data_IF_520666230725
#
_entry.id   IF_520666230725
#
_cell.length_a   1.000
_cell.length_b   1.000
_cell.length_c   1.000
_cell.angle_alpha   90.00
_cell.angle_beta   90.00
_cell.angle_gamma   90.00
#
_symmetry.space_group_name_H-M   'P 1'
#
loop_
_entity.id
_entity.type
_entity.pdbx_description
1 polymer ?
#
# COMPACT_ATOMS: atom_id res chain seq x y z
N UNK A 1 -1.23 -12.35 26.08
CA UNK A 1 -0.95 -11.93 24.79
C UNK A 1 0.09 -13.20 24.06
N UNK A 2 -0.63 -13.29 22.61
CA UNK A 2 0.21 -14.05 22.09
C UNK A 2 1.74 -13.90 21.70
N UNK A 3 2.52 -14.63 21.31
CA UNK A 3 4.10 -14.18 21.29
C UNK A 3 4.03 -13.85 19.89
N UNK A 4 3.03 -14.11 19.12
CA UNK A 4 3.27 -13.65 17.43
C UNK A 4 2.99 -11.83 17.73
N UNK A 5 2.16 -11.48 18.70
CA UNK A 5 1.82 -9.84 18.40
C UNK A 5 2.67 -9.15 19.41
N UNK A 6 4.02 -9.80 19.46
CA UNK A 6 5.44 -8.95 20.12
C UNK A 6 5.92 -9.06 18.70
N UNK A 7 6.21 -7.38 18.05
CA UNK A 7 6.93 -7.70 16.78
C UNK A 7 8.90 -7.84 17.26
N UNK A 8 9.12 -8.74 16.40
CA UNK A 8 10.74 -9.29 16.22
C UNK A 8 11.39 -8.54 16.34
N UNK A 9 12.54 -8.10 16.74
CA UNK A 9 13.83 -6.71 16.73
C UNK A 9 13.82 -6.21 15.22
N UNK A 10 13.79 -6.82 14.20
CA UNK A 10 13.69 -6.49 13.03
C UNK A 10 11.96 -6.50 12.15
N UNK A 11 11.22 -4.98 12.29
CA UNK A 11 9.80 -4.98 12.10
C UNK A 11 9.70 -5.42 10.45
N UNK A 12 10.60 -6.06 9.75
CA UNK A 12 10.52 -5.74 8.43
C UNK A 12 10.07 -7.80 8.04
N UNK A 13 10.12 -8.58 8.77
CA UNK A 13 10.34 -9.69 8.64
C UNK A 13 8.70 -10.30 9.28
N UNK A 14 7.84 -9.18 9.98
CA UNK A 14 6.15 -9.46 10.45
C UNK A 14 5.27 -9.95 9.49
N UNK A 15 5.19 -10.61 8.47
CA UNK A 15 3.93 -10.54 7.74
C UNK A 15 2.86 -10.16 8.11
N UNK A 16 2.32 -10.87 9.56
CA UNK A 16 1.16 -10.35 9.89
C UNK A 16 0.72 -8.66 10.09
N UNK A 17 1.99 -7.95 10.78
CA UNK A 17 2.57 -6.41 10.85
C UNK A 17 2.17 -6.10 9.87
N UNK A 18 2.86 -6.29 8.60
CA UNK A 18 2.54 -5.74 6.88
C UNK A 18 1.19 -5.65 6.58
N UNK A 19 0.54 -7.30 6.83
CA UNK A 19 -0.68 -7.35 6.83
C UNK A 19 -1.86 -6.04 7.00
N UNK A 20 -1.93 -6.16 8.52
CA UNK A 20 -2.36 -5.60 9.08
C UNK A 20 -2.24 -3.79 8.59
N UNK A 21 -1.13 -3.27 8.42
CA UNK A 21 -1.24 -2.23 8.16
C UNK A 21 -1.74 -1.58 6.78
N UNK A 22 -2.04 -2.62 5.71
CA UNK A 22 -2.91 -2.87 4.47
C UNK A 22 -4.20 -2.80 5.02
N UNK A 23 -4.81 -3.50 5.69
CA UNK A 23 -5.90 -3.57 6.02
C UNK A 23 -6.74 -2.26 6.75
N UNK A 24 -5.91 -1.92 8.33
CA UNK A 24 -6.21 -0.57 8.37
C UNK A 24 -5.99 0.02 7.76
N UNK A 25 -5.16 0.58 6.84
CA UNK A 25 -5.60 1.46 5.71
C UNK A 25 -6.94 1.69 5.01
N UNK A 26 -7.03 0.55 4.28
CA UNK A 26 -8.32 0.59 3.78
C UNK A 26 -9.39 0.67 4.54
N UNK A 27 -9.61 0.43 5.87
CA UNK A 27 -10.86 0.84 6.44
C UNK A 27 -10.86 2.24 7.14
N UNK A 28 -9.40 2.55 7.47
CA UNK A 28 -9.07 4.06 8.00
C UNK A 28 -8.60 5.37 6.85
N UNK A 29 -8.21 4.86 5.96
CA UNK A 29 -7.58 5.91 4.83
C UNK A 29 -8.48 7.00 4.30
N UNK A 30 -8.48 8.21 4.42
CA UNK A 30 -9.37 9.07 3.76
C UNK A 30 -9.14 8.75 1.91
N UNK A 31 -10.14 9.44 1.79
CA UNK A 31 -10.65 9.26 -0.17
C UNK A 31 -10.42 10.59 -0.50
N UNK A 32 -10.71 11.43 0.12
CA UNK A 32 -10.43 12.99 -0.61
C UNK A 32 -9.16 13.91 -0.64
N UNK A 33 -7.87 13.28 -0.92
CA UNK A 33 -6.52 13.08 -0.77
C UNK A 33 -6.22 12.74 -2.05
N UNK A 34 -5.60 13.58 -2.73
CA UNK A 34 -4.63 13.16 -4.29
C UNK A 34 -3.75 12.19 -3.90
N UNK A 35 -2.56 12.57 -2.64
CA UNK A 35 -1.31 11.56 -2.18
C UNK A 35 -1.44 11.75 -0.57
N UNK A 36 -1.08 10.30 -0.66
CA UNK A 36 -0.71 9.98 0.70
C UNK A 36 0.29 11.17 1.51
N UNK A 37 0.89 12.18 1.08
CA UNK A 37 1.44 12.96 2.15
C UNK A 37 0.41 14.19 2.10
N UNK A 38 -0.52 14.14 1.12
CA UNK A 38 -1.07 15.43 1.84
C UNK A 38 -2.28 15.31 2.74
N UNK A 39 -2.85 13.91 3.18
CA UNK A 39 -3.40 13.24 3.92
C UNK A 39 -2.78 13.74 5.46
N UNK A 40 -3.76 14.34 6.53
CA UNK A 40 -3.71 15.00 7.63
C UNK A 40 -2.53 14.15 8.64
N UNK A 41 -2.13 14.54 9.48
CA UNK A 41 -1.40 13.50 10.73
C UNK A 41 -2.03 12.73 11.54
N UNK A 42 -3.37 13.73 11.52
CA UNK A 42 -4.57 12.98 12.49
C UNK A 42 -5.32 11.83 12.25
N UNK A 43 -5.44 11.64 10.70
CA UNK A 43 -6.62 10.59 10.16
C UNK A 43 -5.17 9.78 9.71
N UNK A 44 -3.75 9.76 9.85
CA UNK A 44 -2.87 8.90 10.23
C UNK A 44 -2.81 8.50 11.29
N UNK A 45 -2.80 8.86 12.13
CA UNK A 45 -2.84 8.71 13.82
C UNK A 45 -3.94 7.78 14.14
N UNK A 46 -4.77 7.58 13.42
CA UNK A 46 -5.64 6.51 13.99
C UNK A 46 -5.79 4.94 13.43
N UNK A 47 -4.99 5.34 11.70
CA UNK A 47 -4.12 4.01 11.58
C UNK A 47 -3.17 3.11 12.84
N UNK A 48 -2.64 4.45 13.54
CA UNK A 48 -1.19 3.80 14.10
C UNK A 48 -1.30 3.87 15.55
N UNK A 49 -2.59 4.06 16.02
CA UNK A 49 -3.56 3.61 17.10
C UNK A 49 -4.01 2.06 17.25
N UNK A 50 -4.69 2.01 15.95
CA UNK A 50 -5.36 0.62 15.81
C UNK A 50 -3.73 -0.42 15.82
N UNK A 51 -2.59 -0.03 14.76
CA UNK A 51 -1.45 -0.91 15.26
C UNK A 51 -0.78 -0.78 16.32
N UNK A 52 -1.07 0.42 17.07
CA UNK A 52 -0.22 0.35 18.26
C UNK A 52 -1.17 -0.44 19.46
N UNK A 53 -2.80 -1.33 18.96
CA UNK A 53 -3.99 -2.08 19.86
C UNK A 53 -3.27 -3.23 19.57
N UNK A 54 -2.99 -3.21 18.13
CA UNK A 54 -2.36 -5.14 17.89
C UNK A 54 -1.29 -5.43 17.89
N UNK A 55 -0.51 -4.43 17.66
CA UNK A 55 1.08 -5.14 18.29
C UNK A 55 1.97 -4.38 19.34
N UNK A 56 2.36 -4.63 19.75
CA UNK A 56 3.77 -4.23 20.91
C UNK A 56 4.78 -3.72 20.02
N UNK A 57 5.09 -2.08 20.00
CA UNK A 57 6.25 -1.73 19.59
C UNK A 57 6.37 -0.37 20.05
N UNK A 58 7.60 -0.07 19.98
CA UNK A 58 8.19 1.47 20.27
C UNK A 58 8.17 2.45 19.21
N UNK A 59 7.43 3.24 19.54
CA UNK A 59 6.65 4.39 18.37
C UNK A 59 7.52 5.70 18.75
N UNK A 60 8.46 5.43 19.33
CA UNK A 60 9.46 6.53 19.40
C UNK A 60 11.19 6.44 18.23
N UNK A 61 11.10 4.83 18.19
CA UNK A 61 11.54 4.53 17.09
C UNK A 61 11.64 5.07 15.42
N UNK A 62 12.48 6.12 15.18
CA UNK A 62 12.34 6.80 13.92
C UNK A 62 12.46 6.24 12.71
N UNK A 63 13.48 4.76 12.50
CA UNK A 63 13.55 4.21 11.71
C UNK A 63 12.11 3.21 11.66
N UNK A 64 11.38 2.74 12.49
CA UNK A 64 10.14 2.26 12.39
C UNK A 64 9.09 3.01 12.05
N UNK A 65 9.10 4.12 12.57
CA UNK A 65 8.11 5.12 11.74
C UNK A 65 7.99 5.28 10.21
N UNK A 66 9.73 5.40 9.77
CA UNK A 66 9.99 5.86 8.34
C UNK A 66 9.33 4.49 7.82
N UNK A 67 9.54 3.27 8.25
CA UNK A 67 8.91 2.00 7.75
C UNK A 67 7.53 1.60 7.71
N UNK A 68 6.38 2.10 8.63
CA UNK A 68 5.47 2.21 8.84
C UNK A 68 4.88 3.08 8.14
N UNK A 69 5.16 4.49 7.64
CA UNK A 69 4.99 5.62 6.89
C UNK A 69 4.70 5.02 5.58
N UNK A 70 6.60 4.53 4.90
CA UNK A 70 6.37 3.81 3.81
C UNK A 70 5.70 2.62 3.20
N UNK A 71 4.95 1.77 4.07
CA UNK A 71 4.06 0.69 3.96
C UNK A 71 3.17 1.77 3.78
N UNK A 72 2.34 2.22 4.49
CA UNK A 72 1.19 3.02 4.52
C UNK A 72 0.78 3.62 3.23
N UNK A 73 2.03 4.63 2.69
CA UNK A 73 1.99 5.13 1.42
C UNK A 73 1.48 4.17 0.13
N UNK A 74 2.67 3.27 0.19
CA UNK A 74 2.62 2.26 -0.87
C UNK A 74 1.47 1.35 -0.51
N UNK A 75 0.55 1.03 -0.03
CA UNK A 75 -0.58 0.32 0.31
C UNK A 75 -1.76 1.42 -0.06
N UNK A 76 -1.65 2.65 0.09
CA UNK A 76 -2.92 3.25 -0.34
C UNK A 76 -2.49 3.65 -2.20
N UNK A 77 -0.86 4.02 -2.26
CA UNK A 77 -1.09 3.83 -3.95
C UNK A 77 -1.26 2.75 -4.75
N UNK A 78 -1.33 1.93 -3.89
CA UNK A 78 -1.60 0.16 -4.61
C UNK A 78 -3.09 -0.05 -5.06
N UNK A 79 -3.98 0.24 -3.10
CA UNK A 79 -5.04 0.48 -3.51
C UNK A 79 -5.48 1.89 -4.45
N UNK A 80 -5.72 2.75 -4.24
CA UNK A 80 -6.05 3.34 -5.56
C UNK A 80 -5.93 2.88 -7.10
N UNK A 81 -4.64 2.45 -7.03
CA UNK A 81 -4.15 1.83 -8.50
C UNK A 81 -5.47 0.55 -8.71
N UNK A 82 -5.95 0.00 -8.02
CA UNK A 82 -6.86 -0.86 -7.96
C UNK A 82 -8.19 -0.44 -8.36
N UNK A 83 -8.94 0.65 -7.20
CA UNK A 83 -10.09 1.34 -7.65
C UNK A 83 -10.05 1.93 -9.12
N UNK A 84 -9.30 2.62 -9.31
CA UNK A 84 -8.36 3.29 -10.83
C UNK A 84 -8.98 2.10 -11.93
N UNK A 85 -8.33 1.01 -11.82
CA UNK A 85 -8.49 -0.06 -12.79
C UNK A 85 -9.65 -0.51 -12.85
N UNK A 86 -10.59 -0.70 -11.42
CA UNK A 86 -12.17 -0.65 -11.44
C UNK A 86 -12.70 0.06 -12.08
N UNK A 87 -12.43 1.29 -12.13
CA UNK A 87 -13.30 2.71 -12.88
C UNK A 87 -13.15 2.65 -13.97
N UNK A 88 -12.14 2.28 -14.69
CA UNK A 88 -11.19 2.24 -16.18
C UNK A 88 -12.50 1.18 -17.28
N UNK A 89 -13.34 0.19 -16.41
CA UNK A 89 -13.60 -0.71 -17.26
C UNK A 89 -15.07 0.11 -17.28
N UNK A 90 -15.46 1.40 -17.01
CA UNK A 90 -16.47 1.99 -17.01
C UNK A 90 -16.86 3.07 -17.67
N UNK A 91 -15.38 3.66 -17.82
CA UNK A 91 -15.19 4.90 -18.01
C UNK A 91 -15.95 5.73 -19.20
N UNK A 92 -15.85 4.74 -20.08
CA UNK A 92 -17.18 5.24 -21.28
C UNK A 92 -18.28 6.07 -20.76
N UNK A 93 -19.05 5.70 -19.39
CA UNK A 93 -19.80 5.85 -19.26
C UNK A 93 -19.46 6.38 -17.61
N UNK A 94 -19.83 7.72 -17.94
CA UNK A 94 -19.60 8.18 -16.10
C UNK A 94 -20.37 8.30 -14.91
N UNK A 95 -21.79 8.16 -15.47
CA UNK A 95 -23.24 7.65 -14.53
C UNK A 95 -22.77 6.54 -14.15
N UNK A 96 -23.04 5.60 -15.18
CA UNK A 96 -22.74 4.33 -15.31
C UNK A 96 -21.41 3.70 -13.78
N UNK A 97 -20.33 4.55 -14.23
CA UNK A 97 -18.65 4.26 -12.96
C UNK A 97 -19.15 4.94 -11.73
N UNK A 98 -20.34 6.00 -12.08
CA UNK A 98 -20.50 6.39 -10.30
C UNK A 98 -21.63 5.23 -9.66
N UNK A 99 -22.42 4.73 -10.19
CA UNK A 99 -23.33 3.93 -9.67
C UNK A 99 -22.91 2.53 -9.72
N UNK A 100 -21.62 2.54 -9.77
CA UNK A 100 -20.84 0.99 -9.67
C UNK A 100 -19.90 0.89 -8.69
N UNK A 101 -20.01 0.95 -7.71
CA UNK A 101 -18.32 0.93 -6.80
C UNK A 101 -18.07 -0.54 -6.82
N UNK A 102 -16.62 -0.59 -6.65
CA UNK A 102 -16.44 -1.79 -6.44
C UNK A 102 -16.75 -2.73 -5.04
N UNK A 103 -16.80 -3.93 -5.03
CA UNK A 103 -17.54 -4.23 -4.31
C UNK A 103 -16.67 -4.40 -2.85
N UNK A 104 -16.87 -4.71 -1.81
CA UNK A 104 -16.60 -4.67 -0.12
C UNK A 104 -15.68 -5.65 0.07
N UNK A 105 -14.50 -6.10 -0.90
CA UNK A 105 -13.15 -6.60 -0.15
C UNK A 105 -12.18 -5.62 -1.04
N UNK A 106 -12.54 -4.39 -2.00
CA UNK A 106 -11.79 -3.54 -2.56
C UNK A 106 -11.75 -1.93 -1.73
N UNK A 107 -13.43 -1.83 -1.91
CA UNK A 107 -14.28 -0.39 -1.82
C UNK A 107 -14.20 -0.49 0.05
N UNK A 108 -14.61 -1.29 0.59
CA UNK A 108 -14.99 -1.79 2.22
C UNK A 108 -16.19 -1.01 2.68
N UNK A 109 -16.66 -1.00 3.76
CA UNK A 109 -17.77 -0.09 4.29
C UNK A 109 -17.47 1.25 3.73
N UNK A 110 -18.10 1.77 3.13
CA UNK A 110 -17.03 3.27 2.51
C UNK A 110 -18.51 4.01 2.11
N UNK A 111 -18.79 4.89 1.57
CA UNK A 111 -19.92 5.96 0.88
C UNK A 111 -19.98 5.72 -0.22
N UNK A 112 -21.16 5.80 -0.85
CA UNK A 112 -21.07 5.90 -2.48
C UNK A 112 -20.50 7.55 -2.53
N UNK A 113 -20.79 8.52 -2.01
CA UNK A 113 -19.97 10.09 -1.80
C UNK A 113 -18.81 9.90 -2.05
N UNK A 114 -17.96 8.87 -1.40
CA UNK A 114 -16.47 8.80 -1.31
C UNK A 114 -15.84 8.31 -2.96
N UNK A 115 -16.59 7.19 -3.24
CA UNK A 115 -16.33 6.83 -4.57
C UNK A 115 -17.16 7.67 -5.80
N UNK A 116 -18.07 8.85 -5.62
CA UNK A 116 -18.53 9.41 -6.49
C UNK A 116 -17.46 10.70 -6.92
N UNK A 117 -16.58 10.92 -5.78
CA UNK A 117 -15.78 12.36 -5.54
C UNK A 117 -14.33 11.32 -6.07
N UNK A 118 -13.97 10.34 -6.16
CA UNK A 118 -12.93 9.81 -6.96
C UNK A 118 -13.14 9.75 -8.11
N UNK A 119 -13.95 9.15 -8.62
CA UNK A 119 -14.83 9.66 -9.93
C UNK A 119 -14.27 10.51 -10.96
N UNK A 120 -15.01 11.93 -10.38
CA UNK A 120 -15.15 12.93 -10.25
C UNK A 120 -14.18 14.00 -10.12
N UNK A 121 -13.18 14.01 -8.74
CA UNK A 121 -12.04 14.78 -8.74
C UNK A 121 -10.64 14.26 -9.10
N UNK A 122 -10.66 12.81 -8.90
CA UNK A 122 -9.82 12.36 -9.04
C UNK A 122 -9.00 11.52 -10.09
N UNK A 123 -10.10 10.78 -10.51
CA UNK A 123 -10.24 9.87 -12.01
C UNK A 123 -9.69 10.31 -13.39
N UNK A 124 -10.74 11.26 -13.40
CA UNK A 124 -10.98 12.36 -14.36
C UNK A 124 -9.75 13.50 -14.51
N UNK A 125 -9.06 13.66 -13.20
CA UNK A 125 -8.11 14.76 -12.93
C UNK A 125 -6.81 14.63 -13.80
N UNK A 126 -6.61 15.84 -15.31
CA UNK A 126 -5.23 14.84 -16.03
C UNK A 126 -4.07 15.33 -15.71
N UNK A 127 -3.69 15.06 -14.54
CA UNK A 127 -2.08 14.77 -13.88
C UNK A 127 -2.17 13.50 -13.35
N UNK A 128 -3.22 13.40 -12.98
CA UNK A 128 -3.58 12.02 -12.23
C UNK A 128 -3.80 10.82 -13.60
N UNK A 129 -4.41 11.12 -14.37
CA UNK A 129 -4.17 10.31 -15.54
C UNK A 129 -3.57 10.44 -16.40
N UNK A 130 -2.26 11.58 -16.29
CA UNK A 130 -1.03 11.07 -17.13
C UNK A 130 -0.08 10.67 -16.57
N UNK A 131 0.30 10.59 -14.97
CA UNK A 131 1.13 9.87 -14.18
C UNK A 131 1.00 8.70 -14.10
N UNK A 132 -0.41 8.28 -14.44
CA UNK A 132 -1.18 6.26 -14.27
C UNK A 132 -0.52 6.26 -15.77
N UNK A 133 -0.86 6.72 -16.86
CA UNK A 133 -0.30 6.42 -18.25
C UNK A 133 1.41 5.97 -18.64
N UNK A 134 1.91 7.28 -17.95
CA UNK A 134 3.57 6.75 -17.72
C UNK A 134 3.58 5.66 -16.66
N UNK A 135 3.34 6.04 -15.65
CA UNK A 135 3.44 4.60 -14.91
C UNK A 135 3.26 2.96 -15.54
N UNK A 136 2.65 3.05 -16.31
CA UNK A 136 1.83 1.76 -17.16
C UNK A 136 3.01 1.47 -18.54
N UNK A 137 3.06 2.71 -18.80
CA UNK A 137 4.61 2.23 -20.11
C UNK A 137 5.75 1.80 -19.91
N UNK A 138 6.21 2.98 -18.42
CA UNK A 138 7.34 2.34 -17.86
C UNK A 138 7.32 0.87 -17.44
N UNK A 139 6.05 0.77 -17.08
CA UNK A 139 6.10 -1.00 -16.26
C UNK A 139 6.27 -1.86 -17.54
N UNK A 140 5.48 -1.86 -18.85
CA UNK A 140 5.50 -2.54 -20.40
C UNK A 140 6.89 -2.61 -21.10
N UNK A 141 7.44 -1.82 -20.78
CA UNK A 141 9.02 -1.56 -21.28
C UNK A 141 9.94 -2.02 -20.08
N UNK A 142 9.74 -2.73 -18.85
CA UNK A 142 10.44 -3.32 -17.88
C UNK A 142 10.93 -4.98 -18.49
N UNK A 143 11.67 -4.84 -19.63
CA UNK A 143 12.44 -6.17 -19.99
C UNK A 143 12.12 -7.18 -19.20
N UNK A 144 12.72 -7.21 -17.88
CA UNK A 144 13.09 -8.15 -16.73
C UNK A 144 12.41 -8.13 -15.75
N UNK A 145 11.82 -8.76 -15.30
CA UNK A 145 11.54 -9.06 -13.73
C UNK A 145 12.13 -9.81 -13.18
N UNK A 146 13.65 -9.14 -12.30
CA UNK A 146 14.52 -9.84 -11.05
C UNK A 146 13.24 -10.41 -10.27
N UNK A 147 13.42 -12.00 -10.35
CA UNK A 147 12.78 -12.98 -9.87
C UNK A 147 13.92 -13.56 -8.06
N UNK A 148 15.02 -13.05 -8.61
CA UNK A 148 16.47 -12.91 -7.29
C UNK A 148 15.62 -12.01 -6.49
N UNK A 149 15.00 -12.32 -5.13
CA UNK A 149 14.68 -11.68 -4.08
C UNK A 149 15.63 -10.67 -3.66
N UNK A 150 15.12 -9.67 -2.73
CA UNK A 150 16.38 -8.62 -2.08
C UNK A 150 17.88 -8.85 -1.21
N UNK A 151 18.12 -10.05 -1.82
CA UNK A 151 19.43 -10.64 -1.88
C UNK A 151 20.38 -10.27 -3.18
N UNK A 152 21.18 -9.39 -3.09
CA UNK A 152 22.29 -9.10 -4.19
C UNK A 152 22.92 -10.64 -4.29
N UNK A 153 23.64 -10.72 -5.56
CA UNK A 153 23.96 -11.86 -6.12
C UNK A 153 24.95 -11.88 -4.83
N UNK A 154 26.13 -11.04 -4.86
CA UNK A 154 27.20 -11.49 -3.80
C UNK A 154 26.94 -11.87 -2.38
N UNK A 155 25.92 -11.58 -2.72
CA UNK A 155 25.41 -12.26 -0.74
C UNK A 155 24.87 -13.26 -1.28
N UNK A 156 24.41 -14.22 -2.15
CA UNK A 156 24.04 -15.88 -2.33
C UNK A 156 25.78 -16.40 -2.65
N UNK A 157 26.93 -15.74 -3.26
CA UNK A 157 27.80 -15.76 -3.05
C UNK A 157 28.36 -16.28 -2.05
N UNK A 158 28.39 -15.27 -1.15
CA UNK A 158 29.08 -15.49 0.13
C UNK A 158 28.46 -16.44 0.67
N UNK A 159 27.21 -16.67 0.90
CA UNK A 159 26.33 -17.96 1.78
C UNK A 159 27.03 -19.37 1.08
N UNK A 160 26.90 -19.57 0.03
CA UNK A 160 27.47 -20.34 -0.82
C UNK A 160 28.98 -21.19 -0.38
N UNK A 161 29.66 -19.72 -0.33
CA UNK A 161 31.03 -19.56 -0.21
C UNK A 161 31.35 -20.09 1.83
N UNK A 162 30.31 -19.84 2.22
CA UNK A 162 30.91 -20.40 3.78
C UNK A 162 29.95 -21.78 4.30
N UNK A 163 28.64 -22.31 3.27
CA UNK A 163 28.28 -23.52 3.37
C UNK A 163 29.45 -24.52 2.39
N UNK A 164 30.34 -24.27 1.67
CA UNK A 164 31.63 -25.20 1.32
C UNK A 164 32.71 -25.29 2.22
N UNK A 165 32.81 -23.96 3.30
CA UNK A 165 33.98 -24.18 3.95
C UNK A 165 33.67 -24.78 5.32
N UNK A 166 32.20 -25.23 5.38
CA UNK A 166 32.04 -25.84 6.56
C UNK A 166 31.93 -27.82 6.19
N UNK A 167 31.95 -28.25 5.00
CA UNK A 167 31.91 -29.78 4.61
C UNK A 167 33.62 -29.56 4.22
#
# INVERSE_FOLDING_TARGET
MDKDQKLPETVQANAMFVNEIGSFKRKLAPFKFKWWRKVPREAKNDITEALTTNFEFDWTDPELRIFVEKKMAKAFGSWRSKLHRHFKNYAHDLEYARAHPPGEKLFGERSIDEWEWLCDELFIDETYVKRSQVNAANRNQKEYNHCGGSRPYQKHMEAAHKVMNYL
#
